data_IF_805476158854
#
_entry.id   IF_805476158854
#
_cell.length_a   1.000
_cell.length_b   1.000
_cell.length_c   1.000
_cell.angle_alpha   90.00
_cell.angle_beta   90.00
_cell.angle_gamma   90.00
#
_symmetry.space_group_name_H-M   'P 1'
#
loop_
_entity.id
_entity.type
_entity.pdbx_description
1 polymer ?
#
# COMPACT_ATOMS: atom_id res chain seq x y z
N UNK A 1 -0.50 0.76 6.53
CA UNK A 1 0.48 0.84 7.59
C UNK A 1 0.97 0.09 7.55
N UNK A 2 0.33 -1.14 8.06
CA UNK A 2 1.98 -2.19 8.19
C UNK A 2 2.69 -2.72 6.70
N UNK A 3 2.10 -2.94 5.49
CA UNK A 3 2.74 -2.86 4.53
C UNK A 3 4.49 -2.00 4.08
N UNK A 4 3.73 -0.54 4.21
CA UNK A 4 4.94 0.41 4.75
C UNK A 4 5.82 0.55 5.57
N UNK A 5 5.50 -0.25 6.95
CA UNK A 5 5.69 -0.36 8.17
C UNK A 5 7.41 -1.66 7.85
N UNK A 6 6.56 -2.91 7.21
CA UNK A 6 7.26 -3.81 6.76
C UNK A 6 8.26 -4.01 6.08
N UNK A 7 7.98 -2.91 4.90
CA UNK A 7 8.68 -2.70 3.56
C UNK A 7 9.89 -1.66 4.26
N UNK A 8 10.14 -0.87 4.78
CA UNK A 8 11.04 0.04 5.72
C UNK A 8 11.90 -0.64 6.49
N UNK A 9 10.98 -1.41 6.84
CA UNK A 9 11.95 -2.22 8.25
C UNK A 9 13.00 -3.59 7.40
N UNK A 10 12.97 -3.76 6.22
CA UNK A 10 13.19 -4.29 4.91
C UNK A 10 13.69 -3.86 3.90
N UNK A 11 14.21 -2.23 4.13
CA UNK A 11 15.08 -1.57 2.99
C UNK A 11 15.86 -2.04 2.33
N UNK A 12 17.26 -2.54 2.79
CA UNK A 12 18.26 -2.76 2.63
C UNK A 12 17.77 -4.21 1.30
N UNK A 13 17.56 -5.15 1.78
CA UNK A 13 16.85 -6.70 1.35
C UNK A 13 15.81 -6.13 -0.06
N UNK A 14 15.14 -5.17 0.00
CA UNK A 14 14.36 -4.73 -0.95
C UNK A 14 14.71 -4.27 -2.16
N UNK A 15 15.79 -3.30 -1.52
CA UNK A 15 16.65 -2.57 -2.55
C UNK A 15 17.53 -3.61 -3.28
N UNK A 16 18.28 -4.95 -2.53
CA UNK A 16 19.36 -5.78 -3.29
C UNK A 16 17.91 -6.80 -4.03
N UNK A 17 17.21 -6.82 -3.98
CA UNK A 17 16.33 -7.99 -4.55
C UNK A 17 15.60 -6.59 -5.86
N UNK A 18 15.46 -5.82 -5.95
CA UNK A 18 15.38 -5.07 -6.99
C UNK A 18 16.18 -3.85 -7.13
N UNK A 19 15.64 -2.33 -6.90
CA UNK A 19 16.77 -1.52 -7.00
C UNK A 19 15.89 -0.31 -5.82
N UNK A 20 16.64 0.72 -5.85
CA UNK A 20 16.32 2.10 -4.81
C UNK A 20 14.72 2.82 -5.83
N UNK A 21 15.03 2.72 -6.77
CA UNK A 21 13.87 3.68 -7.83
C UNK A 21 12.46 2.25 -7.13
N UNK A 22 12.41 1.21 -7.22
CA UNK A 22 11.49 0.38 -7.43
C UNK A 22 11.37 0.73 -5.84
N UNK A 23 11.59 0.49 -4.25
CA UNK A 23 11.68 0.34 -3.66
C UNK A 23 10.99 1.85 -2.81
N UNK A 24 11.63 3.06 -3.77
CA UNK A 24 10.74 4.57 -3.23
C UNK A 24 9.39 4.51 -3.93
N UNK A 25 9.43 4.18 -5.11
CA UNK A 25 8.02 3.85 -5.98
C UNK A 25 6.90 3.04 -4.91
N UNK A 26 7.06 1.94 -4.49
CA UNK A 26 6.56 1.14 -3.61
C UNK A 26 6.45 2.21 -2.07
N UNK A 27 7.16 2.73 -1.14
CA UNK A 27 6.90 3.67 -0.71
C UNK A 27 5.75 4.47 -0.93
N UNK A 28 6.14 5.33 -1.65
CA UNK A 28 5.22 6.47 -2.03
C UNK A 28 3.86 6.22 -2.06
N UNK A 29 3.74 4.66 -2.82
CA UNK A 29 2.39 4.44 -3.45
C UNK A 29 1.45 3.42 -2.16
N UNK A 30 2.18 2.96 -1.39
CA UNK A 30 1.49 2.54 0.19
C UNK A 30 1.04 3.35 0.74
N UNK A 31 1.88 4.49 1.07
CA UNK A 31 1.91 5.99 2.00
C UNK A 31 0.95 6.11 1.28
N UNK A 32 0.67 6.88 0.36
CA UNK A 32 -0.39 7.19 -0.70
C UNK A 32 -1.71 6.70 -0.80
N UNK A 33 -1.61 5.64 -0.96
CA UNK A 33 -3.16 4.78 -0.86
C UNK A 33 -3.52 5.19 0.38
N UNK A 34 -2.85 4.52 1.76
CA UNK A 34 -3.15 4.78 3.11
C UNK A 34 -3.94 6.06 3.54
N UNK A 35 -3.33 7.16 2.84
CA UNK A 35 -4.16 8.49 3.05
C UNK A 35 -5.57 8.65 2.40
N UNK A 36 -5.19 8.23 0.88
CA UNK A 36 -7.03 7.97 0.47
C UNK A 36 -8.04 7.56 0.82
N UNK A 37 -7.55 6.54 1.94
CA UNK A 37 -8.61 5.63 2.63
C UNK A 37 -8.87 6.49 3.91
N UNK A 38 -7.91 6.83 4.76
CA UNK A 38 -8.34 8.00 5.91
C UNK A 38 -9.12 9.06 5.85
N UNK A 39 -8.80 10.02 4.39
CA UNK A 39 -9.38 11.35 4.22
C UNK A 39 -10.83 10.68 3.54
N UNK A 40 -11.18 9.39 2.91
CA UNK A 40 -12.36 9.18 2.69
C UNK A 40 -12.59 9.56 0.80
N UNK A 41 -11.61 9.85 0.34
CA UNK A 41 -11.11 9.83 -0.84
C UNK A 41 -11.48 8.57 -1.80
N UNK A 42 -11.31 7.22 -1.19
CA UNK A 42 -11.51 5.67 -1.69
C UNK A 42 -11.74 5.28 -0.46
N UNK A 43 -12.69 4.38 -0.96
CA UNK A 43 -13.73 3.33 0.29
C UNK A 43 -13.85 2.01 -0.39
N UNK A 44 -13.71 1.15 0.48
CA UNK A 44 -14.33 -0.35 0.03
C UNK A 44 -15.19 -1.29 1.28
N UNK A 45 -16.07 -1.11 -0.29
CA UNK A 45 -17.67 -1.71 0.21
C UNK A 45 -18.10 -3.18 0.07
N UNK A 46 -18.47 -4.12 1.08
CA UNK A 46 -18.73 -5.31 1.23
C UNK A 46 -20.92 -5.67 0.43
N UNK A 47 -20.74 -5.52 -0.77
CA UNK A 47 -21.98 -6.36 -1.15
C UNK A 47 -22.68 -7.36 -0.97
N UNK A 48 -23.61 -7.96 -0.23
CA UNK A 48 -24.12 -8.76 0.04
C UNK A 48 -25.14 -9.01 -1.38
N UNK A 49 -25.38 -9.48 -2.24
CA UNK A 49 -26.44 -10.05 -3.11
C UNK A 49 -27.10 -10.65 -3.48
N UNK A 50 -28.40 -10.45 -3.56
CA UNK A 50 -29.73 -11.76 -3.43
C UNK A 50 -30.52 -11.86 -5.04
N UNK A 51 -30.76 -12.92 -5.43
CA UNK A 51 -31.55 -12.83 -6.80
C UNK A 51 -32.80 -12.70 -6.17
N UNK A 52 -33.76 -11.68 -7.53
CA UNK A 52 -35.24 -11.62 -7.11
C UNK A 52 -35.99 -13.10 -7.28
#
# INVERSE_FOLDING_TARGET
>A
DLWAEALEAHRDEAIAVQSEEVYERYMKYLTGCAKGFRVGYIDVDQFTLQKQ
#
